data_IF_852364464694
#
_entry.id   IF_852364464694
#
_cell.length_a   1.000
_cell.length_b   1.000
_cell.length_c   1.000
_cell.angle_alpha   90.00
_cell.angle_beta   90.00
_cell.angle_gamma   90.00
#
_symmetry.space_group_name_H-M   'P 1'
#
loop_
_entity.id
_entity.type
_entity.pdbx_description
1 polymer ?
#
# COMPACT_ATOMS: atom_id res chain seq x y z
N UNK A 1 -21.98 -5.49 10.88
CA UNK A 1 -22.23 -3.86 11.65
C UNK A 1 -20.85 -3.57 11.49
N UNK A 2 -20.27 -3.04 10.55
CA UNK A 2 -19.32 -2.06 10.80
C UNK A 2 -19.09 -1.47 12.04
N UNK A 3 -18.19 -1.29 12.71
CA UNK A 3 -18.43 -0.39 14.31
C UNK A 3 -18.07 1.00 13.33
N UNK A 4 -19.26 1.66 13.98
CA UNK A 4 -18.99 3.59 13.35
C UNK A 4 -17.50 4.22 13.69
N UNK A 5 -17.17 4.09 11.86
CA UNK A 5 -15.78 4.17 11.36
C UNK A 5 -15.94 5.99 12.24
N UNK A 6 -15.19 6.08 12.88
CA UNK A 6 -15.49 7.51 13.64
C UNK A 6 -13.57 8.00 13.22
N UNK A 7 -13.71 8.35 11.81
CA UNK A 7 -12.49 8.99 11.37
C UNK A 7 -12.83 10.74 10.53
N UNK A 8 -11.83 11.35 10.92
CA UNK A 8 -12.02 12.68 10.09
C UNK A 8 -11.54 12.92 8.99
N UNK A 9 -12.09 13.45 7.86
CA UNK A 9 -11.00 13.36 6.83
C UNK A 9 -10.48 14.69 6.65
N UNK A 10 -9.58 14.75 5.99
CA UNK A 10 -8.66 16.44 5.84
C UNK A 10 -8.08 16.18 4.40
N UNK A 11 -7.83 17.69 3.84
CA UNK A 11 -6.54 17.76 2.79
C UNK A 11 -5.63 18.42 2.88
N UNK A 12 -4.29 17.65 2.47
CA UNK A 12 -3.22 18.57 2.72
C UNK A 12 -2.51 18.72 0.99
N UNK A 13 -2.60 20.74 0.91
CA UNK A 13 -1.66 20.84 0.00
C UNK A 13 -0.06 21.04 0.04
N UNK A 14 0.08 20.04 -0.77
CA UNK A 14 1.92 19.89 -0.97
C UNK A 14 2.49 20.52 -2.30
N UNK A 15 1.60 21.46 -2.94
CA UNK A 15 2.21 22.54 -4.00
C UNK A 15 1.81 21.78 -4.90
N UNK A 16 2.10 20.51 -5.48
CA UNK A 16 1.88 19.64 -6.82
C UNK A 16 0.97 18.86 -6.63
N UNK A 17 0.84 18.53 -5.52
CA UNK A 17 -0.38 17.73 -4.84
C UNK A 17 -1.27 18.15 -3.74
N UNK A 18 -2.52 17.56 -4.24
CA UNK A 18 -3.49 17.57 -2.84
C UNK A 18 -3.67 16.35 -2.50
N UNK A 19 -3.15 16.06 -1.18
CA UNK A 19 -3.24 14.80 -0.61
C UNK A 19 -4.71 14.39 0.44
N UNK A 20 -5.91 13.91 -0.17
CA UNK A 20 -6.96 13.66 0.96
C UNK A 20 -6.10 12.19 1.44
N UNK A 21 -6.50 12.50 3.31
CA UNK A 21 -6.18 11.77 4.22
C UNK A 21 -7.17 11.42 5.21
N UNK A 22 -7.41 10.54 5.86
CA UNK A 22 -8.22 10.15 7.15
C UNK A 22 -7.22 10.26 8.41
N UNK A 23 -7.42 10.42 9.59
CA UNK A 23 -7.21 10.48 10.86
C UNK A 23 -8.29 10.42 11.71
N UNK A 24 -8.05 9.35 13.02
CA UNK A 24 -8.21 8.53 13.69
C UNK A 24 -6.97 8.44 15.26
N UNK A 25 -7.97 8.89 16.36
CA UNK A 25 -7.32 8.35 17.98
C UNK A 25 -6.04 9.20 18.04
N UNK A 26 -5.45 8.85 19.15
CA UNK A 26 -4.76 9.83 19.61
C UNK A 26 -3.36 8.94 20.62
N UNK A 27 -2.19 9.14 20.01
CA UNK A 27 -0.75 7.94 20.94
C UNK A 27 0.01 8.31 19.55
N UNK A 28 1.23 7.68 19.65
CA UNK A 28 1.84 7.36 18.53
C UNK A 28 1.53 6.99 17.33
N UNK A 29 2.11 8.03 16.36
CA UNK A 29 1.68 7.75 15.34
C UNK A 29 1.63 6.61 13.96
N UNK A 30 0.79 6.08 13.31
CA UNK A 30 0.87 5.43 12.36
C UNK A 30 0.61 5.32 11.07
N UNK A 31 1.67 5.36 10.37
CA UNK A 31 0.98 5.69 8.64
C UNK A 31 0.67 4.37 7.98
N UNK A 32 -0.60 4.38 7.61
CA UNK A 32 -1.46 2.92 6.83
C UNK A 32 -1.30 3.28 5.14
N UNK A 33 -0.04 2.93 4.22
CA UNK A 33 -0.20 3.43 3.08
C UNK A 33 -1.30 2.21 1.98
N UNK A 34 -2.41 2.52 1.68
CA UNK A 34 -3.00 0.97 0.40
C UNK A 34 -2.41 1.49 -0.88
N UNK A 35 -2.74 0.35 -1.50
CA UNK A 35 -1.81 -0.08 -3.13
C UNK A 35 -3.64 0.20 -4.00
N UNK A 36 -2.99 -0.55 -5.24
CA UNK A 36 -4.22 -0.39 -6.26
C UNK A 36 -4.63 -1.73 -5.83
N UNK A 37 -5.92 -2.19 -6.24
CA UNK A 37 -6.62 -1.16 -6.76
C UNK A 37 -7.37 -0.84 -5.86
N UNK A 38 -7.29 -0.09 -4.69
CA UNK A 38 -7.77 0.65 -3.17
C UNK A 38 -7.54 2.10 -3.07
N UNK A 39 -8.12 2.20 -1.75
CA UNK A 39 -7.91 3.49 -0.73
C UNK A 39 -7.28 3.45 0.58
N UNK A 40 -7.71 4.55 0.76
CA UNK A 40 -7.31 4.12 2.33
C UNK A 40 -8.67 3.89 3.22
N UNK A 41 -9.54 3.44 2.65
CA UNK A 41 -10.93 2.50 2.96
C UNK A 41 -10.28 0.81 3.01
N UNK A 42 -9.14 0.75 2.19
CA UNK A 42 -8.90 -0.76 2.56
C UNK A 42 -8.54 -0.68 4.03
N UNK A 43 -8.14 -0.07 4.92
CA UNK A 43 -7.78 -0.36 6.53
C UNK A 43 -8.83 0.00 7.02
N UNK A 44 -10.47 0.20 6.81
CA UNK A 44 -11.84 0.14 7.76
C UNK A 44 -11.72 -0.21 8.72
N UNK A 45 -11.47 -1.80 8.72
CA UNK A 45 -11.73 -2.75 9.45
C UNK A 45 -10.04 -2.76 11.05
N UNK A 46 -9.06 -1.82 10.01
CA UNK A 46 -7.79 -2.40 11.42
C UNK A 46 -8.01 -0.97 12.18
N UNK A 47 -8.19 0.25 11.62
CA UNK A 47 -8.32 1.33 12.21
C UNK A 47 -9.29 2.09 13.40
N UNK A 48 -10.19 0.95 13.48
CA UNK A 48 -11.87 1.73 14.53
C UNK A 48 -10.67 0.81 15.82
N UNK A 49 -9.65 0.11 15.61
CA UNK A 49 -9.31 -0.76 16.62
C UNK A 49 -7.55 -0.67 17.11
N UNK A 50 -6.90 -0.03 15.99
CA UNK A 50 -5.61 0.70 15.96
C UNK A 50 -5.65 2.22 16.74
N UNK A 51 -6.79 2.64 16.63
CA UNK A 51 -7.09 4.68 16.69
C UNK A 51 -7.03 4.15 18.31
N UNK A 52 -7.35 3.29 19.43
CA UNK A 52 -7.34 2.88 20.55
C UNK A 52 -5.92 3.51 21.18
N UNK A 53 -4.82 3.26 20.55
CA UNK A 53 -3.46 3.82 21.30
C UNK A 53 -2.47 4.04 20.51
N UNK A 54 -2.94 4.51 19.07
CA UNK A 54 -2.36 5.65 18.04
C UNK A 54 -3.52 6.08 17.37
N UNK A 55 -1.84 7.47 16.80
CA UNK A 55 -2.70 8.17 16.03
C UNK A 55 -2.61 7.56 14.56
N UNK A 56 -3.98 7.10 14.57
CA UNK A 56 -3.50 6.49 12.83
C UNK A 56 -3.85 7.80 11.78
N UNK A 57 -3.06 7.61 10.58
CA UNK A 57 -2.68 8.72 9.53
C UNK A 57 -3.27 7.57 8.07
N UNK A 58 -4.18 7.94 7.41
CA UNK A 58 -4.33 7.03 6.27
C UNK A 58 -4.17 8.07 5.35
N UNK A 59 -3.49 8.22 4.39
CA UNK A 59 -4.00 9.01 3.35
C UNK A 59 -4.07 7.95 1.80
N UNK A 60 -5.08 8.41 1.36
CA UNK A 60 -5.18 8.70 -0.31
C UNK A 60 -3.66 8.66 -1.08
N UNK A 61 -3.49 7.97 -1.46
CA UNK A 61 -1.59 8.13 -2.31
C UNK A 61 -2.11 8.82 -3.34
N UNK A 62 -1.04 9.82 -3.99
CA UNK A 62 -1.34 10.49 -5.17
C UNK A 62 -1.82 10.14 -6.43
N UNK A 63 -3.02 10.35 -7.09
CA UNK A 63 -3.65 10.25 -8.41
C UNK A 63 -4.82 8.92 -7.39
N UNK A 64 -4.83 8.71 -6.60
CA UNK A 64 -5.97 7.89 -6.40
C UNK A 64 -6.57 8.14 -5.23
N UNK A 65 -7.55 7.28 -4.94
CA UNK A 65 -8.99 7.91 -3.63
C UNK A 65 -9.36 9.38 -3.98
N UNK A 66 -9.34 9.94 -2.93
CA UNK A 66 -10.02 10.88 -3.32
C UNK A 66 -8.74 12.25 -3.24
N UNK A 67 -7.71 11.48 -3.48
CA UNK A 67 -6.32 13.09 -3.58
C UNK A 67 -6.32 13.52 -5.16
N UNK A 68 -5.75 14.02 -5.52
CA UNK A 68 -5.46 15.20 -6.78
C UNK A 68 -4.91 14.03 -6.89
N UNK A 69 -4.99 14.32 -8.91
CA UNK A 69 -4.39 13.10 -10.03
C UNK A 69 -3.70 14.00 -11.05
N UNK A 70 -2.58 14.25 -10.57
CA UNK A 70 -1.49 14.74 -11.52
C UNK A 70 -1.33 14.07 -12.22
N UNK A 71 -0.90 14.63 -13.69
CA UNK A 71 -0.13 14.14 -14.73
C UNK A 71 1.12 13.16 -14.53
N UNK A 72 1.79 13.36 -13.78
CA UNK A 72 3.07 12.49 -13.69
C UNK A 72 3.35 12.81 -12.09
N UNK A 73 4.78 12.35 -12.02
CA UNK A 73 4.84 12.14 -10.18
C UNK A 73 5.50 10.39 -9.64
N UNK A 74 4.63 9.48 -10.08
CA UNK A 74 4.11 8.64 -10.06
C UNK A 74 5.42 7.21 -9.81
N UNK A 75 6.27 7.52 -9.44
CA UNK A 75 7.41 6.74 -9.04
C UNK A 75 7.30 6.93 -7.71
N UNK A 76 7.79 5.55 -7.11
CA UNK A 76 7.83 5.65 -5.56
C UNK A 76 8.65 6.68 -5.00
N UNK A 77 9.97 6.91 -4.97
CA UNK A 77 10.80 8.73 -4.55
C UNK A 77 9.39 9.17 -4.32
N UNK A 78 8.85 9.93 -5.58
CA UNK A 78 8.26 10.80 -5.87
C UNK A 78 6.96 10.73 -4.84
N UNK A 79 6.37 10.08 -5.14
CA UNK A 79 4.91 9.35 -3.68
C UNK A 79 5.53 9.14 -2.79
N UNK A 80 6.56 8.65 -2.18
CA UNK A 80 7.36 9.34 -0.47
C UNK A 80 7.09 10.29 -0.12
N UNK A 81 8.09 11.38 -1.05
CA UNK A 81 7.99 12.29 -0.86
C UNK A 81 6.80 12.95 -0.23
N UNK A 82 5.80 12.74 -1.03
CA UNK A 82 4.29 13.56 -0.43
C UNK A 82 3.96 13.04 0.74
N UNK A 83 3.98 11.82 1.45
CA UNK A 83 3.61 10.87 2.49
C UNK A 83 4.88 11.82 3.85
N UNK A 84 5.89 11.92 2.82
CA UNK A 84 7.19 12.60 4.33
C UNK A 84 6.40 13.94 4.04
N UNK A 85 6.39 15.19 3.20
CA UNK A 85 5.63 16.11 3.46
C UNK A 85 4.30 16.44 4.04
N UNK A 86 3.57 15.54 4.08
CA UNK A 86 2.30 15.09 4.47
C UNK A 86 2.59 15.73 6.06
N UNK A 87 3.11 13.74 6.60
CA UNK A 87 3.90 13.26 7.72
C UNK A 87 4.40 14.76 8.98
N UNK A 88 5.56 14.70 8.05
CA UNK A 88 6.48 15.32 9.22
C UNK A 88 6.62 16.91 9.03
N UNK A 89 6.14 17.36 7.71
CA UNK A 89 6.22 18.90 7.87
C UNK A 89 4.86 19.71 7.70
N UNK A 90 3.72 19.04 7.28
CA UNK A 90 2.09 19.59 7.42
C UNK A 90 1.65 18.92 9.25
N UNK A 91 2.07 18.07 9.08
CA UNK A 91 1.45 17.44 10.55
C UNK A 91 2.34 17.53 11.68
N UNK A 92 3.97 17.37 11.53
CA UNK A 92 4.79 18.00 12.65
C UNK A 92 5.17 16.53 13.29
N UNK A 93 5.14 15.22 12.85
CA UNK A 93 5.47 14.03 13.30
C UNK A 93 7.55 13.93 13.05
N UNK A 94 8.45 14.06 14.22
CA UNK A 94 9.25 13.45 13.68
C UNK A 94 9.68 12.34 13.48
N UNK A 95 8.80 11.33 13.85
CA UNK A 95 9.12 9.82 13.65
C UNK A 95 7.89 8.65 13.87
N UNK A 96 7.72 8.13 13.14
CA UNK A 96 6.48 7.12 13.32
C UNK A 96 6.78 5.85 12.59
N UNK A 97 5.30 5.17 13.24
CA UNK A 97 5.18 3.78 12.25
C UNK A 97 4.86 3.67 11.17
N UNK A 98 5.08 2.55 9.95
CA UNK A 98 4.77 2.83 8.73
C UNK A 98 4.73 1.36 8.53
N UNK A 99 3.29 1.08 7.36
CA UNK A 99 2.91 0.23 7.19
C UNK A 99 2.19 0.13 5.58
N UNK A 100 2.52 -0.64 5.15
CA UNK A 100 2.53 -0.35 3.41
C UNK A 100 1.78 -1.32 2.76
N UNK A 101 0.94 -1.56 2.42
CA UNK A 101 0.53 -2.77 1.48
C UNK A 101 0.30 -2.33 0.05
N UNK A 102 0.47 -3.57 -0.52
CA UNK A 102 0.55 -3.50 -2.78
C UNK A 102 1.67 -2.25 -3.24
N UNK A 103 1.39 -1.04 -3.64
CA UNK A 103 2.14 -0.31 -4.28
C UNK A 103 2.32 0.82 -2.98
N UNK A 104 1.77 0.50 -1.82
CA UNK A 104 1.80 1.31 -0.70
C UNK A 104 3.47 0.78 0.13
N UNK A 105 3.53 -0.64 -0.50
CA UNK A 105 5.09 -1.38 0.01
C UNK A 105 6.28 -0.88 -0.40
N UNK A 106 5.94 -0.56 -1.80
CA UNK A 106 7.26 0.04 -2.34
C UNK A 106 7.41 1.31 -1.92
N UNK A 107 6.46 2.34 -1.56
CA UNK A 107 6.42 3.44 -1.12
C UNK A 107 6.77 3.59 -0.20
N UNK A 108 6.16 3.01 0.89
CA UNK A 108 6.81 2.75 2.39
C UNK A 108 8.57 2.52 2.50
N UNK A 109 8.72 1.88 1.17
CA UNK A 109 10.06 1.15 1.32
C UNK A 109 10.68 2.42 1.01
N UNK A 110 10.38 3.19 -0.16
CA UNK A 110 11.32 4.41 -0.86
C UNK A 110 11.27 5.63 0.13
N UNK A 111 10.22 6.06 1.22
CA UNK A 111 10.27 6.97 2.51
C UNK A 111 11.25 6.16 3.43
N UNK A 112 11.32 5.13 4.11
CA UNK A 112 12.20 4.65 4.53
C UNK A 112 13.53 4.65 4.68
N UNK A 113 13.83 4.36 3.26
CA UNK A 113 15.35 4.74 2.50
C UNK A 113 15.63 6.15 2.29
N UNK A 114 14.91 6.55 2.41
CA UNK A 114 15.12 8.28 2.32
C UNK A 114 15.12 9.32 3.39
N UNK A 115 14.34 8.61 4.65
CA UNK A 115 14.46 8.83 6.09
C UNK A 115 14.39 8.38 6.88
N UNK A 116 15.83 6.94 7.17
CA UNK A 116 15.67 6.18 7.68
C UNK A 116 15.42 6.22 9.24
N UNK A 117 15.94 7.85 9.86
CA UNK A 117 15.60 8.39 10.96
C UNK A 117 14.38 8.26 11.47
N UNK A 118 13.36 9.07 10.61
CA UNK A 118 11.90 8.52 11.12
C UNK A 118 11.57 7.92 11.21
N UNK A 119 11.63 6.51 11.06
CA UNK A 119 10.88 5.36 10.55
C UNK A 119 11.34 4.38 11.52
N UNK A 120 10.49 4.45 12.67
CA UNK A 120 10.98 3.21 13.87
C UNK A 120 10.72 1.88 13.58
N UNK A 121 9.42 1.65 12.80
CA UNK A 121 9.45 0.16 12.31
C UNK A 121 8.54 0.60 11.32
N UNK A 122 9.03 -0.88 9.99
CA UNK A 122 8.51 -1.12 8.84
C UNK A 122 7.67 -2.33 8.94
N UNK A 123 6.60 -2.57 8.14
CA UNK A 123 5.58 -3.60 7.83
C UNK A 123 5.60 -3.16 6.32
N UNK A 124 5.81 -4.16 5.97
CA UNK A 124 5.71 -4.31 4.40
C UNK A 124 4.40 -5.78 4.13
N UNK A 125 3.14 -5.69 3.60
CA UNK A 125 2.00 -6.26 3.25
C UNK A 125 2.12 -6.80 1.74
N UNK A 126 2.20 -8.15 1.39
CA UNK A 126 2.02 -9.00 0.46
C UNK A 126 2.65 -8.44 -1.38
N UNK A 127 3.73 -7.56 -0.97
CA UNK A 127 4.39 -7.28 -2.12
C UNK A 127 5.73 -7.59 -1.74
N UNK A 128 6.37 -7.59 -2.76
CA UNK A 128 8.03 -7.31 -3.36
C UNK A 128 8.87 -6.23 -3.50
N UNK A 129 9.67 -5.46 -3.12
CA UNK A 129 10.29 -4.22 -3.61
C UNK A 129 10.79 -4.20 -5.12
N UNK A 130 10.48 -3.75 -6.17
CA UNK A 130 10.75 -3.28 -7.48
C UNK A 130 12.39 -3.44 -7.54
N UNK A 131 13.01 -4.42 -8.05
CA UNK A 131 14.10 -4.38 -8.04
C UNK A 131 15.02 -5.18 -7.62
N UNK A 132 14.41 -5.55 -6.25
CA UNK A 132 15.18 -6.14 -4.93
C UNK A 132 14.91 -7.95 -5.27
N UNK A 133 14.49 -8.29 -6.33
CA UNK A 133 14.74 -9.46 -6.60
C UNK A 133 13.05 -10.27 -6.73
N UNK A 134 13.00 -11.36 -7.05
CA UNK A 134 11.82 -12.00 -7.16
C UNK A 134 11.62 -11.78 -8.23
N UNK A 135 10.35 -12.64 -8.99
CA UNK A 135 9.82 -12.29 -10.54
C UNK A 135 8.34 -11.92 -10.06
N UNK A 136 8.79 -10.40 -10.31
CA UNK A 136 7.47 -9.66 -10.34
C UNK A 136 6.22 -9.77 -10.63
N UNK A 137 6.22 -10.46 -12.23
CA UNK A 137 5.28 -10.81 -12.71
C UNK A 137 4.76 -12.51 -12.73
N UNK A 138 5.44 -13.03 -11.62
CA UNK A 138 4.72 -14.34 -11.69
C UNK A 138 4.59 -15.29 -12.86
N UNK A 139 5.97 -15.45 -13.67
CA UNK A 139 5.77 -16.33 -14.74
C UNK A 139 4.69 -15.43 -15.84
N UNK A 140 4.32 -14.67 -15.74
CA UNK A 140 3.12 -14.24 -16.64
C UNK A 140 1.79 -13.39 -15.99
N UNK A 141 1.47 -14.33 -14.74
CA UNK A 141 0.22 -14.14 -13.81
C UNK A 141 -0.19 -13.30 -14.07
N UNK A 142 0.82 -12.36 -13.55
CA UNK A 142 0.49 -10.56 -13.13
C UNK A 142 0.69 -9.72 -14.74
N UNK A 143 -0.43 -10.43 -15.66
CA UNK A 143 -0.70 -9.95 -16.74
C UNK A 143 -1.22 -8.29 -16.94
N UNK A 144 -1.90 -8.02 -15.89
CA UNK A 144 -2.22 -6.31 -15.58
C UNK A 144 -1.08 -5.79 -15.66
N UNK A 145 -0.03 -6.48 -15.32
CA UNK A 145 1.53 -5.41 -15.19
C UNK A 145 1.64 -4.78 -16.52
N UNK A 146 1.95 -5.43 -17.64
CA UNK A 146 1.90 -5.38 -18.98
C UNK A 146 0.93 -4.45 -19.14
N UNK A 147 -0.66 -5.00 -19.42
CA UNK A 147 -1.42 -4.25 -19.30
C UNK A 147 -1.33 -2.75 -19.39
N UNK A 148 -1.47 -2.60 -17.84
CA UNK A 148 -1.43 -1.04 -17.20
C UNK A 148 -0.08 -0.32 -17.70
N UNK A 149 0.95 -1.05 -18.22
CA UNK A 149 2.15 0.21 -18.64
C UNK A 149 2.17 0.37 -19.88
N UNK A 150 0.72 -0.76 -20.36
CA UNK A 150 0.79 0.34 -22.28
C UNK A 150 -0.19 1.52 -22.37
N UNK A 151 0.52 2.22 -22.74
CA UNK A 151 -0.57 3.90 -22.95
C UNK A 151 -1.50 3.60 -23.49
N UNK A 152 -2.42 4.86 -22.96
CA UNK A 152 -3.72 5.02 -23.62
C UNK A 152 -4.74 4.12 -23.50
N UNK A 153 -4.42 3.03 -23.85
CA UNK A 153 -5.60 1.35 -24.35
C UNK A 153 -6.33 1.10 -23.12
N UNK A 154 -5.60 1.37 -22.21
CA UNK A 154 -6.32 0.02 -20.92
C UNK A 154 -7.38 1.17 -20.22
N UNK A 155 -7.06 2.91 -20.16
CA UNK A 155 -7.87 3.60 -19.78
C UNK A 155 -8.92 3.71 -20.99
N UNK A 156 -8.81 3.45 -22.07
CA UNK A 156 -9.71 4.01 -23.20
C UNK A 156 -11.00 2.30 -23.30
N UNK A 157 -9.98 1.22 -22.98
CA UNK A 157 -10.96 0.06 -22.84
C UNK A 157 -11.76 0.05 -21.55
N UNK A 158 -10.97 0.22 -20.17
CA UNK A 158 -11.90 0.14 -18.90
C UNK A 158 -12.84 1.67 -18.84
N UNK A 159 -12.78 2.07 -18.94
CA UNK A 159 -13.70 3.67 -19.08
C UNK A 159 -14.92 3.37 -19.13
N UNK A 160 -16.02 3.95 -18.34
CA UNK A 160 -17.52 3.03 -18.26
C UNK A 160 -17.62 1.60 -17.45
N UNK A 161 -16.58 1.13 -17.50
CA UNK A 161 -16.32 -0.39 -17.17
C UNK A 161 -15.69 -1.19 -15.65
N UNK A 162 -15.06 -0.09 -15.19
CA UNK A 162 -14.46 0.28 -14.00
C UNK A 162 -15.06 -0.79 -12.88
N UNK A 163 -16.07 -1.36 -12.65
CA UNK A 163 -17.03 -2.23 -12.04
C UNK A 163 -16.46 -3.10 -12.40
N UNK A 164 -16.33 -3.81 -13.25
CA UNK A 164 -16.17 -5.38 -14.32
C UNK A 164 -14.74 -5.23 -13.84
N UNK A 165 -13.92 -4.45 -14.08
CA UNK A 165 -13.09 -4.27 -14.11
C UNK A 165 -12.17 -5.39 -13.23
N UNK A 166 -12.40 -4.15 -11.49
CA UNK A 166 -12.02 -3.74 -10.85
C UNK A 166 -12.28 -4.97 -9.67
N UNK A 167 -13.51 -5.10 -9.99
CA UNK A 167 -14.47 -6.61 -8.99
C UNK A 167 -13.51 -7.64 -9.75
N UNK A 168 -13.18 -8.02 -10.99
CA UNK A 168 -12.09 -9.40 -11.06
C UNK A 168 -11.14 -9.52 -10.19
N UNK A 169 -10.25 -8.37 -10.03
CA UNK A 169 -8.82 -8.40 -8.91
C UNK A 169 -9.74 -8.55 -7.56
N UNK A 170 -10.96 -8.18 -7.66
CA UNK A 170 -10.98 -8.22 -5.46
C UNK A 170 -11.23 -9.68 -5.75
N UNK A 171 -12.19 -10.40 -6.45
CA UNK A 171 -13.02 -11.91 -6.52
C UNK A 171 -11.74 -12.90 -6.92
N UNK A 172 -10.65 -12.36 -7.69
CA UNK A 172 -9.64 -13.34 -8.45
C UNK A 172 -8.59 -13.50 -7.24
N UNK A 173 -7.86 -12.25 -6.76
CA UNK A 173 -6.66 -12.21 -5.63
C UNK A 173 -6.76 -12.00 -4.06
N UNK A 174 -8.36 -12.19 -3.75
CA UNK A 174 -8.72 -12.73 -2.59
C UNK A 174 -8.89 -13.91 -2.56
N UNK A 175 -8.45 -14.45 -1.21
CA UNK A 175 -8.64 -16.18 -1.16
C UNK A 175 -10.29 -16.54 -0.14
N UNK A 176 -10.70 -14.47 0.48
CA UNK A 176 -12.06 -15.05 1.05
C UNK A 176 -13.00 -13.81 -0.43
N UNK A 177 -13.21 -13.79 -0.94
CA UNK A 177 -14.06 -13.06 -2.12
C UNK A 177 -14.82 -12.22 -1.43
N UNK A 178 -15.47 -13.04 -0.15
CA UNK A 178 -16.74 -12.24 0.54
C UNK A 178 -16.23 -10.96 1.73
N UNK A 179 -14.61 -11.06 1.88
CA UNK A 179 -13.92 -10.16 2.88
C UNK A 179 -13.87 -8.63 2.04
N UNK A 180 -13.95 -8.56 0.65
CA UNK A 180 -14.83 -7.28 -0.09
C UNK A 180 -15.79 -7.36 -0.54
N UNK A 181 -17.10 -6.80 0.15
CA UNK A 181 -18.14 -6.46 0.27
C UNK A 181 -18.93 -5.85 -1.61
N UNK A 182 -19.80 -6.17 -2.08
CA UNK A 182 -20.44 -5.26 -3.03
C UNK A 182 -20.59 -3.35 -2.23
N UNK A 183 -20.76 -3.39 -1.37
CA UNK A 183 -20.74 -2.00 -0.85
C UNK A 183 -19.00 -1.33 -0.93
N UNK A 184 -18.11 -2.21 -0.60
CA UNK A 184 -16.80 -1.89 -0.57
C UNK A 184 -16.18 -1.52 -1.76
N UNK A 185 -16.74 -2.64 -3.03
CA UNK A 185 -16.42 -2.40 -4.36
C UNK A 185 -17.05 -1.31 -5.26
N UNK A 186 -18.28 -0.80 -4.71
CA UNK A 186 -19.04 0.39 -5.10
C UNK A 186 -18.28 2.12 -4.28
N UNK A 187 -17.58 1.94 -3.51
CA UNK A 187 -16.65 3.11 -2.83
C UNK A 187 -15.16 3.30 -3.63
N UNK A 188 -14.42 1.58 -3.75
CA UNK A 188 -13.53 1.75 -4.95
C UNK A 188 -14.12 2.56 -5.78
N UNK A 189 -15.05 1.69 -6.73
CA UNK A 189 -15.37 1.60 -8.46
C UNK A 189 -15.74 3.59 -8.32
N UNK A 190 -16.23 4.07 -7.43
CA UNK A 190 -16.45 5.25 -6.99
C UNK A 190 -15.23 6.54 -7.09
N UNK A 191 -14.40 6.04 -6.55
CA UNK A 191 -13.20 6.57 -6.47
C UNK A 191 -12.56 6.48 -7.83
N UNK A 192 -12.41 5.51 -8.46
CA UNK A 192 -11.61 4.56 -9.56
C UNK A 192 -12.32 5.49 -11.08
N UNK A 193 -13.86 5.79 -10.99
CA UNK A 193 -14.87 6.38 -12.09
C UNK A 193 -14.26 8.24 -12.23
N UNK A 194 -13.56 8.21 -10.85
CA UNK A 194 -13.46 9.83 -11.23
C UNK A 194 -12.42 10.15 -12.21
N UNK A 195 -12.26 11.24 -12.64
CA UNK A 195 -11.80 11.98 -13.65
C UNK A 195 -9.97 11.79 -13.41
N UNK A 196 -9.20 10.87 -14.49
CA UNK A 196 -7.93 10.55 -14.27
C UNK A 196 -7.66 9.28 -13.45
N UNK A 197 -8.19 8.99 -13.09
CA UNK A 197 -7.98 7.83 -12.07
C UNK A 197 -7.48 6.74 -12.14
N UNK A 198 -8.35 6.26 -13.66
CA UNK A 198 -7.74 5.37 -14.40
C UNK A 198 -6.31 5.15 -14.91
N UNK A 199 -5.94 6.49 -15.58
CA UNK A 199 -4.52 6.77 -15.88
C UNK A 199 -3.62 7.02 -14.60
N UNK A 200 -4.23 7.81 -13.64
CA UNK A 200 -2.83 7.81 -12.48
C UNK A 200 -2.77 6.33 -11.66
N UNK A 201 -3.61 5.50 -11.40
CA UNK A 201 -3.61 3.69 -11.13
C UNK A 201 -2.90 3.61 -12.01
N UNK A 202 -2.54 3.64 -13.43
CA UNK A 202 -1.85 2.62 -14.01
C UNK A 202 -0.64 3.48 -14.52
N UNK A 203 -0.26 4.62 -14.04
CA UNK A 203 1.03 5.30 -13.61
C UNK A 203 2.03 4.81 -12.84
N UNK A 204 1.39 3.79 -11.64
CA UNK A 204 2.01 3.11 -10.98
C UNK A 204 2.99 2.18 -11.32
N UNK A 205 2.23 1.17 -12.61
CA UNK A 205 2.86 0.31 -13.11
C UNK A 205 3.95 0.99 -14.52
N UNK A 206 3.59 2.02 -14.81
CA UNK A 206 4.41 2.42 -15.64
C UNK A 206 5.81 2.79 -15.12
N UNK A 207 5.67 3.63 -14.16
CA UNK A 207 6.92 3.66 -13.34
C UNK A 207 7.89 2.70 -12.29
N UNK A 208 7.68 1.75 -12.54
CA UNK A 208 8.00 0.19 -12.17
C UNK A 208 9.84 0.32 -12.74
N UNK A 209 10.05 0.62 -14.06
CA UNK A 209 11.24 0.77 -14.39
C UNK A 209 12.22 1.36 -14.36
N UNK A 210 11.55 2.80 -13.77
CA UNK A 210 12.43 3.60 -13.03
C UNK A 210 12.87 3.15 -11.21
N UNK A 211 11.58 3.02 -10.85
CA UNK A 211 11.57 2.44 -9.28
C UNK A 211 12.53 1.53 -9.05
N UNK A 212 12.48 0.13 -9.93
CA UNK A 212 13.86 -0.94 -10.14
C UNK A 212 15.14 -0.26 -10.59
N UNK A 213 15.09 0.85 -11.06
CA UNK A 213 16.44 1.24 -11.27
C UNK A 213 17.64 2.10 -9.87
N UNK A 214 16.17 3.11 -9.59
CA UNK A 214 16.26 4.09 -8.37
C UNK A 214 16.97 3.04 -7.10
N UNK A 215 15.83 2.40 -6.87
CA UNK A 215 16.37 1.41 -5.73
C UNK A 215 17.13 0.15 -5.78
N UNK A 216 17.78 0.00 -6.97
CA UNK A 216 19.17 -0.60 -7.37
C UNK A 216 19.97 -0.20 -6.86
N UNK A 217 20.03 1.54 -7.19
CA UNK A 217 21.03 2.45 -6.82
C UNK A 217 21.44 2.64 -4.99
N UNK A 218 19.89 2.37 -4.61
CA UNK A 218 20.15 2.59 -3.20
C UNK A 218 20.40 1.23 -2.24
N UNK A 219 20.05 0.34 -3.02
CA UNK A 219 20.56 -1.17 -2.62
C UNK A 219 22.22 -1.58 -2.56
N UNK A 220 22.75 -1.15 -3.25
CA UNK A 220 24.31 -1.18 -3.63
C UNK A 220 25.01 -0.44 -2.63
N UNK A 221 24.22 0.58 -1.53
CA UNK A 221 24.88 1.52 -0.82
C UNK A 221 23.94 1.55 0.50
N UNK A 222 23.27 0.84 0.75
CA UNK A 222 22.34 1.28 2.43
C UNK A 222 21.45 -0.07 2.54
N UNK A 223 21.49 -0.39 3.37
CA UNK A 223 20.14 -1.37 4.06
C UNK A 223 19.74 -0.45 5.34
N UNK A 224 18.05 -0.62 5.03
CA UNK A 224 17.18 -0.29 6.28
C UNK A 224 17.78 -0.69 7.89
N UNK A 225 17.73 0.33 8.86
CA UNK A 225 18.79 -0.13 9.99
C UNK A 225 17.18 -0.46 10.61
N UNK A 226 16.28 0.10 10.55
CA UNK A 226 15.08 -0.10 11.48
C UNK A 226 13.97 -1.52 11.38
N UNK A 227 13.81 -2.16 12.67
CA UNK A 227 13.12 -3.22 12.06
C UNK A 227 12.10 -3.28 11.29
N UNK A 228 12.24 -4.23 10.64
CA UNK A 228 11.04 -4.57 9.62
C UNK A 228 10.31 -6.03 9.61
N UNK A 229 9.01 -6.08 9.74
CA UNK A 229 7.98 -7.18 9.37
C UNK A 229 7.29 -7.19 8.02
N UNK A 230 7.45 -8.33 7.35
CA UNK A 230 7.25 -9.10 6.18
C UNK A 230 6.24 -9.72 6.32
N UNK A 231 4.94 -9.17 5.98
CA UNK A 231 3.80 -10.55 5.93
C UNK A 231 3.09 -10.74 3.99
N UNK A 232 3.13 -11.92 4.08
CA UNK A 232 2.40 -12.72 2.57
C UNK A 232 1.71 -12.95 3.07
N UNK A 233 0.34 -13.27 2.13
CA UNK A 233 -0.94 -14.10 1.81
C UNK A 233 0.01 -15.22 1.21
N UNK A 234 -0.88 -16.31 2.11
CA UNK A 234 -0.32 -17.99 2.24
C UNK A 234 -0.85 -18.40 0.97
N UNK A 235 -2.62 -18.07 0.14
CA UNK A 235 -3.03 -18.32 -0.82
C UNK A 235 -3.08 -18.11 -1.67
N UNK A 236 -2.28 -19.00 -2.89
CA UNK A 236 -1.53 -18.59 -4.10
C UNK A 236 -2.77 -19.17 -5.47
N UNK A 237 -2.23 -18.55 -6.64
CA UNK A 237 -3.19 -18.61 -7.81
C UNK A 237 -3.33 -20.63 -7.76
N UNK A 238 -4.60 -21.10 -8.31
CA UNK A 238 -5.72 -20.44 -8.59
C UNK A 238 -6.58 -19.69 -7.74
N UNK A 239 -6.38 -19.88 -6.30
CA UNK A 239 -7.37 -19.63 -5.23
C UNK A 239 -7.14 -18.09 -4.44
N UNK A 240 -6.46 -17.66 -4.81
CA UNK A 240 -5.85 -16.13 -4.61
C UNK A 240 -4.83 -16.00 -5.18
N UNK A 241 -3.87 -14.29 -4.98
CA UNK A 241 -3.14 -14.39 -5.14
C UNK A 241 -2.09 -13.89 -3.86
N UNK A 242 -2.23 -14.00 -2.99
CA UNK A 242 -1.15 -14.15 -2.12
C UNK A 242 0.90 -14.39 -2.21
N UNK A 243 1.79 -13.89 -1.74
CA UNK A 243 2.87 -13.81 -2.22
C UNK A 243 3.41 -14.59 -1.49
N UNK A 244 3.39 -15.18 -0.28
CA UNK A 244 4.10 -16.47 0.31
C UNK A 244 4.99 -16.30 1.30
N UNK A 245 5.74 -16.33 1.12
CA UNK A 245 7.57 -15.64 1.50
C UNK A 245 7.88 -15.15 0.82
N UNK A 246 7.36 -14.43 -0.23
CA UNK A 246 8.50 -13.52 -1.19
C UNK A 246 8.34 -12.36 -0.90
N UNK A 247 7.79 -11.64 0.10
CA UNK A 247 8.08 -10.21 0.72
C UNK A 247 9.35 -10.04 1.55
N UNK A 248 8.95 -11.45 2.64
CA UNK A 248 10.41 -11.64 3.35
C UNK A 248 11.67 -11.88 2.51
N UNK A 249 12.11 -12.61 1.77
CA UNK A 249 12.82 -12.61 0.75
C UNK A 249 13.21 -11.70 0.39
N UNK A 250 12.42 -10.80 -0.41
CA UNK A 250 13.06 -9.22 -1.27
C UNK A 250 13.06 -8.12 -0.02
N UNK A 251 12.62 -8.02 0.96
CA UNK A 251 12.95 -7.54 2.15
C UNK A 251 14.44 -7.55 2.26
N UNK A 252 14.92 -9.09 2.76
CA UNK A 252 16.05 -9.29 3.37
C UNK A 252 17.15 -9.02 2.30
N UNK A 253 17.38 -8.31 1.51
CA UNK A 253 18.06 -7.72 0.31
C UNK A 253 18.30 -6.47 0.56
N UNK A 254 17.18 -5.57 1.31
CA UNK A 254 17.73 -4.20 1.51
C UNK A 254 17.38 -4.22 2.90
N UNK A 255 16.78 -4.58 4.05
CA UNK A 255 17.38 -4.86 5.34
C UNK A 255 18.18 -5.44 6.03
N UNK A 256 18.47 -5.36 7.36
CA UNK A 256 19.16 -5.88 8.24
C UNK A 256 18.71 -7.08 9.15
N UNK A 257 17.16 -6.46 9.59
CA UNK A 257 16.51 -7.26 10.45
C UNK A 257 15.37 -7.15 10.16
N UNK A 258 15.05 -8.33 9.74
CA UNK A 258 13.67 -8.71 8.67
C UNK A 258 13.05 -9.78 9.49
N UNK A 259 11.24 -9.63 10.15
CA UNK A 259 10.82 -10.78 10.49
C UNK A 259 9.96 -11.43 9.67
N UNK A 260 9.81 -12.36 8.92
CA UNK A 260 8.57 -13.20 7.72
C UNK A 260 7.86 -13.36 8.34
N UNK A 261 6.69 -13.40 8.06
CA UNK A 261 5.43 -14.14 8.29
C UNK A 261 4.37 -14.45 7.04
N UNK A 262 3.16 -15.34 6.94
CA UNK A 262 2.67 -15.71 6.09
C UNK A 262 1.30 -16.31 6.74
N UNK A 263 0.41 -15.59 6.30
CA UNK A 263 -1.00 -15.74 6.66
C UNK A 263 -1.56 -16.76 6.13
N UNK A 264 -1.94 -18.29 6.38
CA UNK A 264 -2.16 -18.92 5.49
C UNK A 264 -3.45 -19.57 4.85
N UNK A 265 -4.27 -18.53 5.59
CA UNK A 265 -5.73 -18.48 5.01
C UNK A 265 -6.37 -17.34 4.35
N UNK A 266 -4.98 -16.55 3.73
CA UNK A 266 -5.38 -15.19 3.25
C UNK A 266 -4.84 -14.96 1.84
N UNK A 267 -5.21 -14.14 0.82
CA UNK A 267 -5.13 -14.09 -0.32
C UNK A 267 -4.03 -12.61 -0.24
N UNK A 268 -4.24 -11.72 -1.21
CA UNK A 268 -3.36 -10.53 -1.51
C UNK A 268 -4.11 -9.56 -0.57
N UNK A 269 -5.03 -9.52 -0.19
CA UNK A 269 -5.96 -8.38 0.48
C UNK A 269 -6.13 -8.41 1.43
N UNK A 270 -4.87 -8.76 2.34
CA UNK A 270 -4.74 -8.62 4.06
C UNK A 270 -5.70 -8.15 4.59
N UNK A 271 -5.81 -6.99 4.79
CA UNK A 271 -6.01 -5.95 5.69
C UNK A 271 -7.81 -6.61 5.37
N UNK A 272 -7.95 -6.39 4.25
CA UNK A 272 -9.56 -7.33 4.52
C UNK A 272 -10.11 -8.38 4.55
N UNK A 273 -9.11 -9.47 4.39
CA UNK A 273 -9.39 -10.74 4.33
C UNK A 273 -8.78 -11.18 5.79
N UNK A 274 -7.99 -10.72 6.35
CA UNK A 274 -7.70 -10.84 7.99
C UNK A 274 -7.22 -9.95 8.54
N UNK A 275 -8.22 -8.87 9.23
CA UNK A 275 -7.92 -7.84 9.72
C UNK A 275 -7.37 -8.07 11.28
N UNK A 276 -8.16 -9.00 12.17
CA UNK A 276 -7.57 -9.26 13.19
C UNK A 276 -6.63 -9.89 13.27
N UNK A 277 -6.04 -10.67 12.28
CA UNK A 277 -5.12 -11.37 12.51
C UNK A 277 -3.71 -10.11 12.64
N UNK A 278 -3.72 -9.05 11.30
CA UNK A 278 -2.96 -8.21 11.54
C UNK A 278 -3.01 -7.16 12.17
N UNK A 279 -4.32 -7.17 12.57
CA UNK A 279 -3.85 -6.26 13.97
C UNK A 279 -3.48 -6.74 15.15
N UNK A 280 -3.49 -7.75 15.53
CA UNK A 280 -2.83 -8.67 16.26
C UNK A 280 -1.44 -8.74 15.94
N UNK A 281 -0.82 -9.16 14.73
CA UNK A 281 0.70 -8.49 14.57
C UNK A 281 1.05 -7.41 14.44
N UNK A 282 0.57 -6.44 14.04
CA UNK A 282 0.94 -5.35 13.96
C UNK A 282 1.65 -4.54 15.47
N UNK A 283 0.16 -4.84 16.80
CA UNK A 283 0.51 -4.55 17.89
C UNK A 283 1.50 -5.19 18.74
N UNK A 284 1.70 -6.42 18.52
CA UNK A 284 3.09 -7.39 18.96
C UNK A 284 4.28 -6.80 17.75
N UNK A 285 4.44 -6.64 16.84
CA UNK A 285 5.84 -5.79 16.28
C UNK A 285 5.55 -4.35 16.72
N UNK A 286 4.32 -3.62 16.92
CA UNK A 286 5.20 -2.39 17.53
C UNK A 286 5.59 -2.04 19.10
N UNK A 287 5.22 -3.23 20.13
CA UNK A 287 5.34 -2.89 21.02
C UNK A 287 6.40 -3.89 21.68
N UNK A 288 7.26 -4.82 20.42
CA UNK A 288 8.52 -5.38 20.94
C UNK A 288 9.62 -4.45 20.93
N UNK A 289 10.51 -4.26 22.12
CA UNK A 289 11.45 -4.25 22.29
C UNK A 289 12.56 -5.03 21.50
N UNK A 290 12.78 -4.82 20.60
CA UNK A 290 14.07 -5.77 19.84
C UNK A 290 15.13 -4.78 19.75
#
# INVERSE_FOLDING_TARGET
MVADLSVKHNYADLGDVMLHYVTAGKGPPVVLLHGWPQTWWEWRHVIPKLSKDYTVIAPDLRGLGDSSKPLDGYDKMTVANDIWKLVSQKLGYSSFLLVGHDWGGPTAYALAASHPEAIEKLVILDVVIPGCGGDFSEGGRRWHHQFHMTADLPEDLISGREEIYLSWFYKTFAYKPNSITQKDIEEYVRAYSQPGALRAGFSYYRAMGKDAEDNSKVIANFKLPMPVLAIGGGVSYPNGRGRGKDPEASLKRVADNVRGEVFSECGHFIPEESPELLLNRLKLFFNDNL
#
